data_IF_477024863318
#
_entry.id   IF_477024863318
#
_cell.length_a   1.000
_cell.length_b   1.000
_cell.length_c   1.000
_cell.angle_alpha   90.00
_cell.angle_beta   90.00
_cell.angle_gamma   90.00
#
_symmetry.space_group_name_H-M   'P 1'
#
loop_
_entity.id
_entity.type
_entity.pdbx_description
1 polymer ?
#
# COMPACT_ATOMS: atom_id res chain seq x y z
N UNK A 1 -29.27 -8.41 14.32
CA UNK A 1 -28.84 -7.56 14.83
C UNK A 1 -27.33 -7.98 13.38
N UNK A 2 -27.02 -6.85 12.70
CA UNK A 2 -25.70 -7.54 12.20
C UNK A 2 -24.60 -7.60 13.09
N UNK A 3 -23.59 -8.76 13.23
CA UNK A 3 -22.56 -9.05 14.26
C UNK A 3 -22.00 -7.56 13.94
N UNK A 4 -21.35 -7.13 15.19
CA UNK A 4 -19.95 -6.16 15.31
C UNK A 4 -18.61 -6.39 14.71
N UNK A 5 -18.19 -6.08 13.72
CA UNK A 5 -17.00 -6.67 12.80
C UNK A 5 -15.96 -5.92 13.88
N UNK A 6 -14.94 -6.28 14.28
CA UNK A 6 -13.51 -5.54 14.84
C UNK A 6 -13.30 -4.64 13.79
N UNK A 7 -13.08 -4.75 12.29
CA UNK A 7 -13.09 -3.32 11.75
C UNK A 7 -14.47 -2.42 11.82
N UNK A 8 -15.34 -2.51 12.25
CA UNK A 8 -15.86 -1.67 12.83
C UNK A 8 -16.27 -1.05 14.38
N UNK A 9 -15.57 -1.59 15.36
CA UNK A 9 -15.09 -1.30 16.60
C UNK A 9 -14.47 -0.89 16.54
N UNK A 10 -13.26 -1.16 15.21
CA UNK A 10 -11.86 -0.14 15.55
C UNK A 10 -11.96 0.83 14.72
N UNK A 11 -12.58 1.30 13.85
CA UNK A 11 -13.15 2.28 13.23
C UNK A 11 -13.87 3.16 14.41
N UNK A 12 -14.56 3.13 15.61
CA UNK A 12 -15.30 3.85 17.06
C UNK A 12 -13.97 4.48 17.49
N UNK A 13 -13.23 2.88 17.59
CA UNK A 13 -11.85 3.64 18.46
C UNK A 13 -11.24 4.83 17.87
N UNK A 14 -10.85 4.89 16.52
CA UNK A 14 -9.97 5.58 15.96
C UNK A 14 -10.52 6.71 15.94
N UNK A 15 -12.02 6.78 15.39
CA UNK A 15 -12.71 8.22 15.59
C UNK A 15 -12.49 8.90 17.24
N UNK A 16 -13.03 8.40 18.15
CA UNK A 16 -12.98 8.87 19.45
C UNK A 16 -11.59 9.04 19.61
N UNK A 17 -10.65 8.47 19.71
CA UNK A 17 -9.11 8.73 19.74
C UNK A 17 -9.27 9.84 19.19
N UNK A 18 -9.16 10.08 18.06
CA UNK A 18 -9.07 11.13 16.82
C UNK A 18 -9.86 12.95 17.15
N UNK A 19 -10.80 12.65 18.21
CA UNK A 19 -11.54 13.76 18.65
C UNK A 19 -10.67 13.68 20.08
N UNK A 20 -10.89 12.76 21.24
CA UNK A 20 -9.67 12.83 22.13
C UNK A 20 -8.28 13.83 21.90
N UNK A 21 -7.72 13.45 21.08
CA UNK A 21 -6.17 14.08 21.23
C UNK A 21 -6.39 15.18 20.69
N UNK A 22 -7.51 16.13 19.95
CA UNK A 22 -7.39 16.97 19.63
C UNK A 22 -7.94 18.17 20.79
N UNK A 23 -9.02 17.14 22.17
CA UNK A 23 -9.50 18.00 23.44
C UNK A 23 -8.25 17.54 24.43
N UNK A 24 -7.48 16.73 24.74
CA UNK A 24 -6.91 16.16 25.56
C UNK A 24 -5.58 18.38 25.80
N UNK A 25 -5.57 18.14 27.18
CA UNK A 25 -4.89 19.80 27.71
C UNK A 25 -4.09 19.65 28.48
N UNK A 26 -4.32 18.65 29.72
CA UNK A 26 -3.22 18.33 31.06
C UNK A 26 -2.35 17.23 31.18
N UNK A 27 -1.17 16.90 31.42
CA UNK A 27 -0.59 16.09 31.39
C UNK A 27 -0.79 14.74 31.88
N UNK A 28 -1.92 14.73 33.30
CA UNK A 28 -2.44 13.79 32.93
C UNK A 28 -3.66 12.68 32.38
N UNK A 29 -4.02 13.59 31.53
CA UNK A 29 -4.96 13.22 30.34
C UNK A 29 -4.39 12.92 28.96
N UNK A 30 -3.10 13.25 29.29
CA UNK A 30 -2.56 12.86 27.89
C UNK A 30 -1.46 11.69 28.17
N UNK A 31 -1.04 11.50 29.48
CA UNK A 31 -0.55 9.77 30.01
C UNK A 31 -1.62 8.67 29.67
N UNK A 32 -2.91 9.52 30.38
CA UNK A 32 -4.32 8.50 30.59
C UNK A 32 -4.58 8.04 29.08
N UNK A 33 -4.56 8.88 28.01
CA UNK A 33 -5.24 8.38 26.53
C UNK A 33 -3.78 7.47 25.91
N UNK A 34 -2.28 8.01 26.45
CA UNK A 34 -1.55 7.25 25.82
C UNK A 34 -1.53 5.91 26.49
N UNK A 35 -2.31 5.73 27.14
CA UNK A 35 -2.45 3.92 28.07
C UNK A 35 -2.94 3.19 27.17
N UNK A 36 -4.43 4.12 26.97
CA UNK A 36 -5.71 3.66 26.42
C UNK A 36 -5.20 2.98 24.63
N UNK A 37 -4.29 3.87 23.74
CA UNK A 37 -3.99 3.91 22.35
C UNK A 37 -3.01 2.90 22.58
N UNK A 38 -2.67 2.30 23.26
CA UNK A 38 -1.59 1.74 23.78
C UNK A 38 -2.05 0.07 23.49
N UNK A 39 -2.97 0.09 24.37
CA UNK A 39 -3.58 -0.76 24.37
C UNK A 39 -4.49 -1.69 23.16
N UNK A 40 -4.98 -0.15 23.20
CA UNK A 40 -6.15 -0.37 21.31
C UNK A 40 -5.18 -0.94 20.17
N UNK A 41 -3.86 -0.44 19.89
CA UNK A 41 -2.72 -0.61 19.19
C UNK A 41 -2.38 -1.95 19.32
N UNK A 42 -2.05 -2.87 20.47
CA UNK A 42 -2.08 -4.14 20.88
C UNK A 42 -2.93 -5.32 20.00
N UNK A 43 -4.40 -4.78 20.87
CA UNK A 43 -5.06 -5.57 20.13
C UNK A 43 -5.34 -5.66 19.03
N UNK A 44 -5.23 -4.42 17.97
CA UNK A 44 -5.25 -4.81 16.71
C UNK A 44 -4.40 -5.37 16.09
N UNK A 45 -2.90 -4.82 16.38
CA UNK A 45 -1.62 -6.00 15.62
C UNK A 45 -2.20 -7.48 16.06
N UNK A 46 -2.67 -7.80 17.46
CA UNK A 46 -3.03 -9.14 17.42
C UNK A 46 -4.11 -9.77 16.28
N UNK A 47 -5.12 -9.11 16.54
CA UNK A 47 -6.01 -9.31 15.53
C UNK A 47 -5.85 -9.55 13.90
N UNK A 48 -4.66 -8.46 13.77
CA UNK A 48 -4.51 -8.77 12.34
C UNK A 48 -3.33 -10.15 12.08
N UNK A 49 -2.69 -10.21 13.33
CA UNK A 49 -1.76 -11.19 13.02
C UNK A 49 -2.47 -12.31 13.05
N UNK A 50 -3.47 -12.83 14.11
CA UNK A 50 -4.32 -14.10 13.97
C UNK A 50 -5.21 -14.22 12.73
N UNK A 51 -5.25 -13.13 11.93
CA UNK A 51 -5.96 -13.77 10.32
C UNK A 51 -7.51 -13.99 10.56
N UNK A 52 -7.97 -13.07 11.96
CA UNK A 52 -9.05 -12.83 11.76
C UNK A 52 -10.07 -12.75 10.90
N UNK A 53 -9.52 -11.96 10.19
CA UNK A 53 -10.06 -11.68 8.69
C UNK A 53 -10.16 -12.76 7.58
N UNK A 54 -9.76 -13.88 8.45
CA UNK A 54 -10.36 -14.71 7.27
C UNK A 54 -11.39 -15.95 7.78
N UNK A 55 -11.86 -15.48 9.16
CA UNK A 55 -12.80 -16.11 9.29
C UNK A 55 -14.41 -15.91 9.43
N UNK A 56 -14.86 -14.85 8.88
CA UNK A 56 -15.42 -13.75 8.81
C UNK A 56 -15.49 -13.43 7.34
N UNK A 57 -16.17 -13.46 6.39
CA UNK A 57 -16.39 -12.57 5.55
C UNK A 57 -17.51 -11.05 5.20
N UNK A 58 -17.34 -10.78 6.44
CA UNK A 58 -17.87 -9.54 6.31
C UNK A 58 -16.47 -8.38 7.01
N UNK A 59 -15.48 -8.90 7.69
CA UNK A 59 -14.19 -8.43 7.24
C UNK A 59 -13.32 -7.46 6.87
N UNK A 60 -13.14 -6.41 6.99
CA UNK A 60 -11.97 -5.75 5.99
C UNK A 60 -10.41 -5.40 6.38
N UNK A 61 -9.54 -6.09 5.92
CA UNK A 61 -7.88 -6.39 6.45
C UNK A 61 -7.87 -4.70 5.74
N UNK A 62 -8.19 -4.00 5.08
CA UNK A 62 -7.47 -2.61 4.33
C UNK A 62 -8.21 -1.47 5.50
N UNK A 63 -9.26 -2.14 5.85
CA UNK A 63 -10.00 -0.71 6.82
C UNK A 63 -9.10 -1.22 8.23
N UNK A 64 -8.75 -2.17 8.39
CA UNK A 64 -8.58 -2.60 9.69
C UNK A 64 -6.73 -2.44 9.68
N UNK A 65 -6.15 -2.48 8.71
CA UNK A 65 -4.72 -2.16 8.93
C UNK A 65 -5.27 -0.48 8.54
N UNK A 66 -5.63 0.15 7.81
CA UNK A 66 -5.74 1.87 7.95
C UNK A 66 -5.93 2.69 9.53
N UNK A 67 -7.04 1.87 10.37
CA UNK A 67 -7.19 2.00 11.51
C UNK A 67 -5.81 1.99 12.65
N UNK A 68 -5.48 0.89 12.27
CA UNK A 68 -4.02 0.39 13.07
C UNK A 68 -3.02 1.61 13.01
N UNK A 69 -3.23 1.80 11.25
CA UNK A 69 -1.92 3.09 11.17
C UNK A 69 -2.69 4.49 11.80
N UNK A 70 -3.61 4.76 12.06
CA UNK A 70 -4.26 5.76 12.79
C UNK A 70 -3.85 6.01 14.27
N UNK A 71 -4.54 4.75 14.46
CA UNK A 71 -4.11 4.68 15.96
C UNK A 71 -2.34 5.00 16.56
N UNK A 72 -1.55 4.49 15.59
CA UNK A 72 -0.11 4.48 15.78
C UNK A 72 0.30 5.95 15.60
N UNK A 73 -0.12 6.65 14.79
CA UNK A 73 -0.18 8.49 14.14
C UNK A 73 -0.77 9.48 15.53
N UNK A 74 -1.86 8.91 15.56
CA UNK A 74 -2.16 9.46 17.44
C UNK A 74 -1.51 8.90 18.20
N UNK A 75 -1.19 7.92 18.41
CA UNK A 75 0.31 7.43 19.78
C UNK A 75 1.55 8.25 19.79
N UNK A 76 2.00 8.59 18.09
CA UNK A 76 3.16 9.31 18.04
C UNK A 76 2.92 11.03 18.39
N UNK A 77 1.58 11.71 18.28
CA UNK A 77 1.15 12.81 18.29
C UNK A 77 0.92 13.12 20.10
N UNK A 78 0.29 11.98 20.61
CA UNK A 78 0.25 12.17 22.31
C UNK A 78 1.60 12.12 22.93
N UNK A 79 2.50 11.21 22.23
CA UNK A 79 3.56 11.48 23.11
C UNK A 79 4.89 12.65 22.97
N UNK A 80 4.32 12.81 21.75
CA UNK A 80 4.90 14.25 21.06
C UNK A 80 4.07 15.42 22.35
N UNK A 81 3.26 15.51 22.20
CA UNK A 81 2.60 16.61 23.42
C UNK A 81 2.65 16.30 24.85
N UNK A 82 2.78 15.30 25.15
CA UNK A 82 3.63 14.43 26.53
C UNK A 82 5.25 15.68 26.95
N UNK A 83 5.91 15.02 25.73
CA UNK A 83 7.38 15.70 25.79
C UNK A 83 7.19 17.42 25.83
N UNK A 84 6.38 18.10 25.13
CA UNK A 84 6.11 19.54 24.80
C UNK A 84 5.46 19.92 26.53
N UNK A 85 4.62 19.19 26.91
CA UNK A 85 4.19 19.74 28.31
C UNK A 85 4.86 19.73 29.37
N UNK A 86 6.18 18.46 29.27
CA UNK A 86 7.47 18.85 30.74
C UNK A 86 8.04 19.76 30.45
N UNK A 87 8.16 20.49 28.96
CA UNK A 87 8.97 21.43 28.91
C UNK A 87 8.86 22.68 30.14
N UNK A 88 9.42 22.97 30.85
CA UNK A 88 9.27 24.66 31.88
C UNK A 88 9.82 25.56 31.16
N UNK A 89 9.40 26.95 31.14
CA UNK A 89 9.57 27.73 30.25
C UNK A 89 11.48 28.06 31.13
N UNK A 90 12.68 27.75 29.83
CA UNK A 90 14.02 28.46 30.36
C UNK A 90 13.99 29.72 29.48
N UNK A 91 14.29 30.82 30.86
CA UNK A 91 14.59 32.11 30.03
C UNK A 91 15.79 32.30 28.68
N UNK A 92 16.27 33.16 28.72
CA UNK A 92 17.08 33.44 27.45
C UNK A 92 18.06 33.79 27.77
N UNK A 93 19.23 32.34 28.39
CA UNK A 93 20.34 31.89 28.46
C UNK A 93 21.02 31.12 27.24
N UNK A 94 22.08 31.59 26.92
CA UNK A 94 22.96 31.32 26.13
C UNK A 94 23.59 29.72 25.64
N UNK A 95 23.75 29.63 24.23
CA UNK A 95 23.87 28.31 23.74
C UNK A 95 25.30 27.69 23.81
N UNK A 96 24.69 26.26 24.34
CA UNK A 96 25.99 25.14 24.15
C UNK A 96 25.27 23.93 23.78
N UNK A 97 25.90 22.76 23.34
CA UNK A 97 25.30 21.03 23.20
C UNK A 97 23.85 21.15 23.00
N UNK A 98 24.03 20.80 21.39
CA UNK A 98 23.01 20.01 20.91
C UNK A 98 21.69 20.87 20.47
N UNK A 99 21.25 21.57 19.78
CA UNK A 99 19.52 21.51 19.07
C UNK A 99 19.39 19.81 19.12
N UNK A 100 18.38 19.17 20.09
CA UNK A 100 17.87 18.54 20.40
C UNK A 100 16.83 18.50 18.84
N UNK A 101 17.62 17.82 17.74
CA UNK A 101 16.44 18.64 16.62
C UNK A 101 14.68 18.07 17.07
N UNK A 102 13.84 19.09 17.10
CA UNK A 102 12.26 18.17 17.02
C UNK A 102 12.31 17.58 15.98
N UNK A 103 12.00 16.17 16.60
CA UNK A 103 11.75 15.41 14.79
C UNK A 103 10.25 15.54 15.03
N UNK A 104 10.12 16.87 13.74
CA UNK A 104 8.52 16.71 13.18
C UNK A 104 8.05 15.68 12.57
N UNK A 105 8.58 14.34 12.07
CA UNK A 105 8.35 13.20 11.55
C UNK A 105 8.89 11.81 12.35
N UNK A 106 8.10 10.36 12.34
CA UNK A 106 8.41 9.66 12.26
C UNK A 106 7.81 8.58 12.22
N UNK A 107 8.93 7.40 11.89
CA UNK A 107 8.36 6.40 11.18
C UNK A 107 8.11 5.19 11.91
N UNK A 108 6.87 4.86 11.56
CA UNK A 108 6.87 3.63 11.88
C UNK A 108 6.55 2.34 10.99
N UNK A 109 6.77 0.88 11.49
CA UNK A 109 6.60 -0.05 11.01
C UNK A 109 5.15 -0.59 11.06
N UNK A 110 4.53 -0.83 10.31
CA UNK A 110 3.05 -1.21 10.38
C UNK A 110 2.89 -2.71 9.99
N UNK A 111 2.38 -3.83 10.63
CA UNK A 111 2.17 -5.45 10.55
C UNK A 111 1.16 -5.44 9.40
N UNK A 112 1.24 -6.16 8.00
CA UNK A 112 0.36 -6.43 7.16
C UNK A 112 -0.10 -7.47 6.99
N UNK A 113 -1.41 -7.59 6.58
CA UNK A 113 -2.27 -8.92 6.39
C UNK A 113 -2.24 -9.29 4.88
N UNK A 114 -0.83 -8.74 4.14
CA UNK A 114 -0.70 -9.28 3.05
C UNK A 114 0.48 -9.99 3.15
N UNK A 115 -0.18 -11.59 2.43
CA UNK A 115 1.53 -12.33 2.80
C UNK A 115 3.02 -11.71 1.47
N UNK A 116 2.69 -10.86 0.37
CA UNK A 116 3.63 -10.66 -0.09
C UNK A 116 4.07 -8.71 -0.24
N UNK A 117 3.66 -8.48 1.19
CA UNK A 117 4.34 -6.89 1.70
C UNK A 117 5.53 -7.56 2.47
N UNK A 118 6.75 -6.66 2.04
CA UNK A 118 7.78 -6.57 2.30
C UNK A 118 7.76 -5.94 3.62
N UNK A 119 7.26 -4.30 3.46
CA UNK A 119 7.12 -3.91 4.61
C UNK A 119 5.88 -2.80 4.00
N UNK A 120 5.10 -2.24 5.17
CA UNK A 120 4.23 -0.95 5.47
C UNK A 120 4.75 0.10 6.36
N UNK A 121 4.73 1.11 5.69
CA UNK A 121 5.88 2.13 6.56
C UNK A 121 4.57 3.00 6.57
N UNK A 122 4.61 4.36 7.84
CA UNK A 122 3.81 4.89 8.26
C UNK A 122 5.55 6.17 8.82
N UNK A 123 4.89 7.47 8.00
CA UNK A 123 5.34 8.57 8.60
C UNK A 123 4.44 9.20 8.69
N UNK A 124 4.18 9.57 10.09
CA UNK A 124 3.51 10.25 11.19
C UNK A 124 3.61 11.57 10.81
N UNK A 125 3.13 12.25 10.83
CA UNK A 125 3.01 14.20 10.76
C UNK A 125 2.55 14.63 12.42
N UNK A 126 3.91 15.03 12.86
CA UNK A 126 3.58 15.64 14.10
C UNK A 126 3.23 17.26 14.43
N UNK A 127 3.54 17.97 13.44
CA UNK A 127 3.44 19.35 13.59
C UNK A 127 3.24 19.96 12.07
N UNK A 128 3.84 19.03 11.19
CA UNK A 128 3.86 20.43 9.59
C UNK A 128 2.24 20.36 9.03
N UNK A 129 2.26 22.06 8.95
CA UNK A 129 0.57 21.44 8.51
C UNK A 129 0.84 22.15 6.97
N UNK A 130 2.02 22.75 6.16
CA UNK A 130 1.95 22.80 4.92
C UNK A 130 2.03 21.18 3.84
N UNK A 131 1.44 20.52 3.37
CA UNK A 131 1.34 19.52 2.81
C UNK A 131 2.63 19.18 1.34
N UNK A 132 3.19 20.03 0.77
CA UNK A 132 4.56 20.07 -0.13
C UNK A 132 5.41 20.06 0.84
N UNK A 133 5.66 20.67 2.07
CA UNK A 133 6.78 21.17 3.36
C UNK A 133 6.53 19.34 3.89
N UNK A 134 5.37 19.21 4.09
CA UNK A 134 5.44 18.01 4.97
C UNK A 134 6.15 16.42 3.63
N UNK A 135 5.58 16.71 2.91
CA UNK A 135 6.55 15.99 1.79
C UNK A 135 7.71 15.77 1.60
N UNK A 136 8.07 16.75 0.65
CA UNK A 136 9.74 17.15 0.87
C UNK A 136 10.37 16.24 2.21
N UNK A 137 10.04 16.99 3.87
CA UNK A 137 10.79 16.64 4.76
C UNK A 137 10.43 15.10 5.39
N UNK A 138 9.41 14.09 4.40
CA UNK A 138 9.09 12.93 4.38
C UNK A 138 10.36 11.89 3.53
N UNK A 139 11.01 12.73 2.28
CA UNK A 139 11.25 11.56 1.68
C UNK A 139 12.48 11.35 2.72
N UNK A 140 13.19 12.23 3.10
CA UNK A 140 14.32 11.91 4.12
C UNK A 140 13.97 10.37 4.61
N UNK A 141 12.99 10.07 5.79
CA UNK A 141 12.61 9.25 6.33
C UNK A 141 12.37 7.73 4.99
N UNK A 142 11.54 8.26 3.87
CA UNK A 142 11.84 7.07 2.44
C UNK A 142 12.47 6.88 1.93
N UNK A 143 13.54 7.21 1.96
CA UNK A 143 14.58 7.37 0.96
C UNK A 143 15.74 6.19 2.29
N UNK A 144 15.80 6.47 3.59
CA UNK A 144 16.58 5.83 4.28
C UNK A 144 16.18 4.25 4.20
N UNK A 145 14.85 4.20 4.20
CA UNK A 145 14.32 2.88 4.48
C UNK A 145 14.18 1.93 3.26
N UNK A 146 13.69 2.32 1.64
CA UNK A 146 13.54 2.13 0.49
C UNK A 146 15.17 1.75 0.24
N UNK A 147 16.40 2.45 0.47
CA UNK A 147 17.48 1.97 0.32
C UNK A 147 18.19 1.00 1.07
N UNK A 148 17.77 0.76 2.28
CA UNK A 148 17.81 -0.88 3.00
C UNK A 148 16.69 -2.00 2.39
N UNK A 149 16.19 -1.57 1.43
CA UNK A 149 15.04 -3.35 1.18
C UNK A 149 15.19 -3.22 -0.81
N UNK A 150 15.44 -2.13 -1.03
CA UNK A 150 16.49 -2.01 -2.29
C UNK A 150 17.56 -3.04 -3.00
N UNK A 151 18.55 -3.29 -1.43
CA UNK A 151 19.28 -3.87 -1.90
C UNK A 151 19.42 -5.51 -2.00
N UNK A 152 18.37 -5.65 -1.38
CA UNK A 152 18.08 -7.29 -1.08
C UNK A 152 16.91 -7.60 -2.56
N UNK A 153 16.49 -6.72 -3.17
CA UNK A 153 15.33 -7.26 -4.31
C UNK A 153 15.03 -6.17 -4.89
N UNK A 154 14.20 -5.64 -6.33
CA UNK A 154 13.25 -5.27 -6.83
C UNK A 154 12.14 -4.78 -5.79
N UNK A 155 11.27 -3.69 -6.23
CA UNK A 155 10.16 -3.24 -5.15
C UNK A 155 9.59 -2.81 -5.96
N UNK A 156 7.99 -3.34 -5.51
CA UNK A 156 6.98 -2.21 -5.69
C UNK A 156 6.42 -1.53 -4.81
N UNK A 157 6.20 -0.19 -5.15
CA UNK A 157 5.82 0.65 -4.44
C UNK A 157 4.85 1.79 -4.63
N UNK A 158 4.01 1.71 -3.68
CA UNK A 158 3.12 2.66 -4.06
C UNK A 158 2.94 3.80 -2.64
N UNK A 159 2.49 5.08 -2.75
CA UNK A 159 2.31 5.94 -1.58
C UNK A 159 0.79 6.63 -1.16
N UNK A 160 0.18 6.45 -0.05
CA UNK A 160 -0.72 7.08 0.52
C UNK A 160 -0.36 8.29 1.46
N UNK A 161 -1.20 9.16 0.84
CA UNK A 161 -1.44 10.29 1.71
C UNK A 161 -2.77 10.46 2.72
N UNK A 162 -2.59 10.87 4.00
CA UNK A 162 -3.99 10.65 4.42
C UNK A 162 -3.86 12.10 5.41
N UNK A 163 -5.20 12.45 5.07
CA UNK A 163 -5.11 14.00 5.40
C UNK A 163 -6.71 13.92 6.14
N UNK A 164 -7.13 15.35 6.96
CA UNK A 164 -8.15 16.08 7.26
C UNK A 164 -8.22 17.08 6.65
N UNK A 165 -10.13 17.07 6.14
CA UNK A 165 -10.08 18.48 5.26
C UNK A 165 -11.54 18.81 6.24
N UNK A 166 -11.82 20.01 6.35
CA UNK A 166 -12.83 20.76 7.14
C UNK A 166 -13.69 21.41 5.71
N UNK A 167 -14.90 21.30 6.11
CA UNK A 167 -15.80 22.48 5.27
C UNK A 167 -16.23 23.89 6.13
N UNK A 168 -16.02 24.95 5.67
CA UNK A 168 -15.60 25.90 6.66
C UNK A 168 -17.06 26.34 6.99
N UNK A 169 -18.25 26.68 5.53
CA UNK A 169 -19.33 26.70 6.60
C UNK A 169 -20.21 25.64 7.13
N UNK A 170 -20.30 24.63 7.62
CA UNK A 170 -20.87 23.48 8.46
C UNK A 170 -19.27 23.16 9.71
N UNK A 171 -18.35 23.48 9.43
CA UNK A 171 -17.19 22.84 10.51
C UNK A 171 -17.25 21.12 10.21
N UNK A 172 -18.12 20.83 9.47
CA UNK A 172 -17.81 19.00 8.97
C UNK A 172 -16.50 18.87 8.68
N UNK A 173 -16.09 18.02 9.48
CA UNK A 173 -14.41 17.54 9.07
C UNK A 173 -14.46 15.78 8.59
N UNK A 174 -13.65 15.48 7.80
CA UNK A 174 -13.36 14.48 7.22
C UNK A 174 -12.34 13.76 7.04
N UNK A 175 -12.01 12.86 6.51
CA UNK A 175 -10.73 12.35 6.60
C UNK A 175 -10.38 11.55 4.55
N UNK A 176 -9.40 12.00 4.11
CA UNK A 176 -9.53 11.85 2.71
C UNK A 176 -8.13 11.22 2.63
N UNK A 177 -7.91 10.17 1.64
CA UNK A 177 -6.90 9.31 1.09
C UNK A 177 -6.67 9.25 -0.24
N UNK A 178 -5.07 10.01 -0.42
CA UNK A 178 -4.48 10.21 -2.00
C UNK A 178 -3.15 9.45 -2.16
N UNK A 179 -4.04 8.47 -3.02
CA UNK A 179 -3.04 7.04 -3.24
C UNK A 179 -2.44 7.76 -4.80
N UNK A 180 -0.98 6.95 -4.65
CA UNK A 180 -0.22 6.78 -5.84
C UNK A 180 -0.06 5.76 -7.06
N UNK A 181 0.27 5.35 -7.87
CA UNK A 181 0.43 4.40 -8.87
C UNK A 181 1.19 3.23 -7.82
N UNK A 182 1.36 1.77 -8.46
CA UNK A 182 2.24 1.46 -7.61
C UNK A 182 3.69 1.49 -8.96
N UNK A 183 5.04 2.20 -8.52
CA UNK A 183 6.10 1.86 -9.73
C UNK A 183 7.33 1.19 -8.93
N UNK A 184 8.13 0.56 -10.28
CA UNK A 184 9.21 -0.24 -9.71
C UNK A 184 10.30 0.47 -9.69
N UNK A 185 10.78 -0.07 -8.28
CA UNK A 185 12.42 0.80 -7.89
C UNK A 185 13.17 -0.35 -7.21
N UNK A 186 14.07 -0.09 -8.33
CA UNK A 186 15.58 -1.00 -8.32
C UNK A 186 16.91 -0.48 -7.63
N UNK A 187 17.76 -0.88 -7.75
CA UNK A 187 19.30 -0.56 -6.97
C UNK A 187 19.11 0.78 -7.83
N UNK A 188 19.23 1.06 -9.10
CA UNK A 188 19.97 2.37 -9.99
C UNK A 188 19.11 3.23 -10.26
N UNK A 189 17.33 2.96 -9.58
CA UNK A 189 16.78 4.10 -9.60
C UNK A 189 16.92 5.21 -8.89
N UNK A 190 17.03 6.51 -9.39
CA UNK A 190 17.11 7.44 -8.15
C UNK A 190 16.45 7.55 -7.58
N UNK A 191 16.21 7.48 -6.16
CA UNK A 191 15.32 7.99 -5.40
C UNK A 191 14.37 9.26 -5.08
N UNK A 192 15.16 10.38 -5.55
CA UNK A 192 15.02 11.96 -5.32
C UNK A 192 14.02 12.53 -6.58
N UNK A 193 14.54 12.19 -7.56
CA UNK A 193 13.63 12.23 -9.00
C UNK A 193 12.63 11.56 -9.17
N UNK A 194 12.56 10.15 -8.69
CA UNK A 194 11.77 9.06 -8.53
C UNK A 194 10.54 9.47 -7.45
N UNK A 195 10.49 10.16 -6.50
CA UNK A 195 9.92 10.37 -5.49
C UNK A 195 9.61 11.54 -5.68
N UNK A 196 9.75 13.05 -6.22
CA UNK A 196 9.41 14.18 -6.71
C UNK A 196 8.62 13.82 -8.12
N UNK A 197 8.77 12.84 -8.74
CA UNK A 197 7.35 13.27 -9.83
C UNK A 197 6.32 12.04 -9.74
N UNK A 198 6.99 10.71 -9.35
CA UNK A 198 5.74 9.99 -8.67
C UNK A 198 5.17 9.74 -7.38
N UNK A 199 6.17 10.96 -6.59
CA UNK A 199 5.11 11.15 -5.12
C UNK A 199 4.78 12.60 -4.87
N UNK A 200 5.64 13.82 -4.70
CA UNK A 200 5.21 15.28 -4.99
C UNK A 200 4.15 15.47 -5.56
N UNK A 201 4.52 15.40 -7.02
CA UNK A 201 3.90 15.86 -8.20
C UNK A 201 2.84 15.32 -8.20
N UNK A 202 2.50 13.99 -8.42
CA UNK A 202 1.33 12.97 -8.24
C UNK A 202 0.54 13.76 -7.27
N UNK A 203 0.85 13.31 -5.43
CA UNK A 203 -0.15 14.31 -4.63
C UNK A 203 -0.24 15.47 -4.49
N UNK A 204 0.60 16.14 -4.68
CA UNK A 204 0.32 17.68 -4.81
C UNK A 204 -1.29 18.06 -6.06
N UNK A 205 -0.96 17.35 -7.08
CA UNK A 205 -2.18 17.81 -8.02
C UNK A 205 -3.71 17.37 -7.75
N UNK A 206 -3.65 15.51 -7.19
CA UNK A 206 -4.67 15.02 -6.44
C UNK A 206 -5.24 16.04 -5.33
N UNK A 207 -4.50 16.70 -4.46
CA UNK A 207 -5.13 17.58 -3.47
C UNK A 207 -5.43 19.34 -3.98
N UNK A 208 -4.59 19.63 -5.43
CA UNK A 208 -5.05 20.78 -5.80
C UNK A 208 -6.73 20.27 -6.37
N UNK A 209 -6.73 19.35 -7.03
CA UNK A 209 -7.67 18.74 -7.96
C UNK A 209 -8.96 18.88 -6.64
N UNK A 210 -8.41 18.41 -6.05
CA UNK A 210 -9.95 17.78 -4.59
C UNK A 210 -10.23 19.20 -4.24
N UNK A 211 -9.45 20.38 -4.18
CA UNK A 211 -9.90 21.45 -2.98
C UNK A 211 -10.68 22.59 -4.57
N UNK A 212 -10.06 22.51 -5.74
CA UNK A 212 -10.51 23.44 -7.08
C UNK A 212 -11.86 22.94 -7.12
N UNK A 213 -11.97 21.76 -7.42
CA UNK A 213 -13.39 21.10 -7.77
C UNK A 213 -14.73 21.21 -7.52
N UNK A 214 -14.47 22.71 -6.35
CA UNK A 214 -16.25 23.26 -6.17
C UNK A 214 -16.43 22.46 -4.51
N UNK A 215 -15.92 21.54 -4.08
CA UNK A 215 -16.36 20.87 -2.83
C UNK A 215 -16.34 21.22 -1.53
N UNK A 216 -16.07 22.67 -1.66
CA UNK A 216 -16.70 23.02 -0.39
C UNK A 216 -15.52 22.85 0.63
N UNK A 217 -14.46 21.75 0.31
CA UNK A 217 -13.76 21.23 1.44
C UNK A 217 -12.50 21.89 1.89
N UNK A 218 -11.70 22.43 2.54
CA UNK A 218 -10.64 23.39 3.06
C UNK A 218 -9.70 22.07 3.33
N UNK A 219 -7.97 21.90 3.01
CA UNK A 219 -7.32 20.84 3.96
C UNK A 219 -7.17 21.52 5.49
N UNK A 220 -7.42 20.76 6.56
CA UNK A 220 -7.30 21.07 7.86
C UNK A 220 -5.92 20.20 7.90
N UNK A 221 -5.44 19.26 7.93
CA UNK A 221 -4.39 18.60 8.68
C UNK A 221 -3.91 17.68 7.69
N UNK A 222 -2.47 17.72 7.97
CA UNK A 222 -1.72 16.02 7.11
C UNK A 222 -1.32 14.81 7.93
N UNK A 223 -2.30 14.07 8.15
CA UNK A 223 -1.99 12.91 9.24
C UNK A 223 -0.90 12.39 9.03
N UNK A 224 -0.50 11.48 7.70
CA UNK A 224 0.57 10.39 7.82
C UNK A 224 0.85 10.47 6.23
N UNK A 225 1.94 10.00 5.82
CA UNK A 225 2.03 9.15 4.69
C UNK A 225 2.27 7.52 4.67
N UNK A 226 1.49 6.75 4.33
CA UNK A 226 2.12 5.26 4.25
C UNK A 226 2.67 4.96 3.29
N UNK A 227 3.51 4.24 3.32
CA UNK A 227 4.34 3.59 2.59
C UNK A 227 4.34 2.25 2.40
N UNK A 228 3.50 1.93 1.45
CA UNK A 228 3.92 0.66 0.52
C UNK A 228 4.68 0.08 -0.07
N UNK A 229 5.20 -1.02 0.79
CA UNK A 229 6.59 -1.52 -0.42
C UNK A 229 6.61 -2.91 -0.09
N UNK A 230 6.17 -3.83 -1.44
CA UNK A 230 6.06 -5.27 -2.26
C UNK A 230 7.59 -5.73 -2.55
N UNK A 231 7.73 -6.85 -2.54
CA UNK A 231 8.83 -7.44 -3.19
C UNK A 231 8.28 -7.28 -4.91
N UNK A 232 8.91 -7.04 -5.61
CA UNK A 232 8.91 -7.17 -7.16
C UNK A 232 9.67 -8.20 -7.86
N UNK A 233 9.21 -9.58 -8.15
CA UNK A 233 9.84 -10.45 -9.00
C UNK A 233 9.71 -10.51 -10.43
N UNK A 234 9.97 -9.38 -11.24
CA UNK A 234 9.35 -9.67 -12.72
C UNK A 234 9.08 -11.03 -13.09
N UNK A 235 8.25 -11.26 -13.75
CA UNK A 235 8.25 -12.32 -14.13
C UNK A 235 9.38 -12.97 -15.03
N UNK A 236 10.00 -14.37 -14.57
CA UNK A 236 10.96 -14.55 -15.07
C UNK A 236 10.78 -14.36 -16.96
N UNK A 237 11.77 -13.49 -17.60
CA UNK A 237 11.47 -13.43 -18.99
C UNK A 237 12.61 -14.32 -18.98
N UNK A 238 12.20 -15.87 -19.10
CA UNK A 238 12.82 -16.92 -19.90
C UNK A 238 12.53 -16.29 -21.23
N UNK A 239 13.02 -17.18 -21.90
CA UNK A 239 12.94 -17.71 -23.52
C UNK A 239 11.66 -18.15 -23.47
N UNK A 240 10.82 -18.92 -22.45
CA UNK A 240 10.05 -19.90 -22.16
C UNK A 240 9.25 -18.82 -20.69
N UNK A 241 7.71 -19.11 -20.77
CA UNK A 241 6.98 -18.53 -20.04
C UNK A 241 6.31 -19.83 -19.47
N UNK A 242 6.57 -20.78 -19.52
CA UNK A 242 6.40 -21.78 -18.88
C UNK A 242 6.44 -21.75 -17.48
N UNK A 243 5.17 -21.97 -16.65
CA UNK A 243 5.03 -22.07 -14.85
C UNK A 243 4.90 -23.34 -14.88
N UNK A 244 5.50 -24.34 -14.56
CA UNK A 244 5.27 -25.16 -13.82
C UNK A 244 3.80 -25.70 -12.74
N UNK A 245 3.18 -26.26 -12.79
CA UNK A 245 1.87 -26.28 -11.51
C UNK A 245 2.21 -26.41 -10.54
N UNK A 246 1.71 -25.71 -9.46
CA UNK A 246 1.93 -26.71 -7.82
C UNK A 246 1.18 -27.74 -7.67
N UNK A 247 2.43 -28.06 -7.09
CA UNK A 247 1.83 -29.89 -6.78
C UNK A 247 0.38 -30.59 -6.94
N UNK A 248 -0.31 -29.72 -5.99
CA UNK A 248 -1.55 -30.41 -5.30
C UNK A 248 -3.00 -30.02 -6.77
N UNK A 249 -2.32 -29.39 -8.11
CA UNK A 249 -2.97 -29.43 -9.59
C UNK A 249 -2.12 -30.45 -9.89
N UNK A 250 -1.21 -30.61 -10.34
CA UNK A 250 -0.30 -31.58 -11.47
C UNK A 250 -1.05 -32.62 -10.69
N UNK A 251 -1.03 -33.29 -9.48
CA UNK A 251 -1.49 -34.34 -9.04
C UNK A 251 -2.85 -34.94 -9.50
N UNK A 252 -3.90 -34.36 -9.84
CA UNK A 252 -5.19 -34.17 -10.10
C UNK A 252 -5.17 -34.66 -11.95
N UNK A 253 -4.00 -34.06 -12.11
CA UNK A 253 -4.42 -34.43 -13.45
C UNK A 253 -5.28 -33.47 -14.27
N UNK A 254 -5.88 -32.67 -13.77
CA UNK A 254 -7.26 -32.26 -14.26
C UNK A 254 -7.24 -30.72 -15.21
N UNK A 255 -5.67 -30.46 -15.37
CA UNK A 255 -5.68 -29.30 -16.39
C UNK A 255 -4.41 -29.69 -17.02
N UNK A 256 -4.57 -29.37 -18.36
CA UNK A 256 -3.37 -29.88 -19.50
C UNK A 256 -2.15 -28.22 -18.89
N UNK A 257 -1.36 -28.51 -18.63
CA UNK A 257 -0.43 -28.03 -18.87
C UNK A 257 1.15 -27.61 -19.53
N UNK A 258 0.71 -26.83 -20.65
CA UNK A 258 1.28 -26.78 -22.33
C UNK A 258 3.03 -26.85 -21.87
N UNK A 259 3.93 -27.51 -21.91
CA UNK A 259 5.54 -27.28 -22.02
C UNK A 259 5.81 -26.68 -23.12
N UNK A 260 6.02 -25.31 -23.04
CA UNK A 260 6.55 -24.29 -24.05
C UNK A 260 8.00 -23.78 -23.63
N UNK A 261 8.65 -23.55 -24.67
CA UNK A 261 10.16 -22.64 -24.42
C UNK A 261 10.46 -21.36 -25.19
N UNK A 262 8.78 -21.00 -25.25
CA UNK A 262 8.98 -19.85 -26.01
C UNK A 262 7.79 -19.22 -25.15
N UNK A 263 7.70 -17.54 -25.60
CA UNK A 263 7.32 -16.75 -25.14
C UNK A 263 5.50 -16.85 -24.95
N UNK A 264 5.01 -17.95 -25.85
CA UNK A 264 3.58 -17.96 -26.28
C UNK A 264 2.64 -19.12 -25.56
N UNK A 265 3.14 -18.94 -24.15
CA UNK A 265 1.86 -19.81 -23.32
C UNK A 265 0.71 -19.92 -23.82
N UNK A 266 0.31 -18.44 -23.80
CA UNK A 266 -1.15 -18.29 -23.84
C UNK A 266 -1.92 -18.74 -25.32
N UNK A 267 -0.73 -18.69 -26.25
CA UNK A 267 -1.68 -19.04 -28.07
C UNK A 267 -1.27 -20.70 -27.46
N UNK A 268 -0.65 -21.34 -27.07
CA UNK A 268 -0.16 -22.88 -26.68
C UNK A 268 -1.57 -23.37 -25.85
N UNK A 269 -2.07 -22.35 -24.33
CA UNK A 269 -3.20 -22.80 -23.66
C UNK A 269 -4.02 -23.26 -25.02
N UNK A 270 -4.48 -21.91 -25.92
CA UNK A 270 -5.78 -21.88 -26.51
C UNK A 270 -5.92 -23.13 -27.63
N UNK A 271 -4.73 -22.82 -28.23
CA UNK A 271 -4.69 -24.50 -28.96
C UNK A 271 -4.64 -25.47 -27.76
N UNK A 272 -4.78 -26.28 -26.88
CA UNK A 272 -4.73 -27.46 -26.72
C UNK A 272 -6.61 -27.32 -26.12
N UNK A 273 -7.42 -25.96 -25.87
CA UNK A 273 -8.37 -26.02 -25.69
C UNK A 273 -9.28 -26.06 -26.87
N UNK A 274 -8.65 -25.97 -28.07
CA UNK A 274 -9.59 -26.09 -29.60
C UNK A 274 -9.10 -27.06 -29.83
N UNK A 275 -7.83 -27.31 -30.21
CA UNK A 275 -7.50 -28.80 -30.52
C UNK A 275 -7.25 -29.74 -29.16
N UNK A 276 -8.18 -30.42 -28.32
CA UNK A 276 -7.80 -31.40 -27.59
C UNK A 276 -7.16 -32.46 -28.31
N UNK A 277 -5.53 -32.86 -27.44
CA UNK A 277 -4.90 -33.62 -27.84
C UNK A 277 -5.43 -35.06 -27.39
N UNK A 278 -5.79 -35.94 -28.33
CA UNK A 278 -5.93 -37.69 -27.83
C UNK A 278 -4.24 -38.36 -27.16
N UNK A 279 -3.13 -37.77 -26.91
CA UNK A 279 -1.94 -38.15 -26.84
C UNK A 279 -2.01 -38.45 -25.44
N UNK A 280 -0.93 -39.57 -25.51
CA UNK A 280 -0.64 -40.21 -23.55
C UNK A 280 -0.07 -38.96 -23.54
N UNK A 281 0.80 -37.78 -23.99
CA UNK A 281 1.48 -36.88 -23.37
C UNK A 281 1.10 -35.35 -23.93
N UNK A 282 -0.30 -34.90 -23.39
CA UNK A 282 -1.28 -33.86 -23.68
C UNK A 282 -0.19 -32.40 -23.51
N UNK A 283 0.64 -32.73 -22.38
CA UNK A 283 1.84 -31.61 -22.21
C UNK A 283 2.45 -31.20 -23.17
N UNK A 284 2.90 -32.05 -24.21
CA UNK A 284 3.64 -31.50 -25.22
C UNK A 284 3.04 -30.63 -25.83
N UNK A 285 4.08 -29.41 -26.87
CA UNK A 285 3.87 -28.77 -27.14
C UNK A 285 3.39 -29.16 -29.13
N UNK A 286 4.59 -30.37 -29.27
CA UNK A 286 4.57 -31.23 -30.22
C UNK A 286 3.05 -32.16 -30.61
N UNK A 287 1.91 -32.15 -29.59
CA UNK A 287 1.22 -33.04 -29.39
C UNK A 287 -0.32 -31.89 -30.19
N UNK A 288 0.14 -30.73 -30.71
CA UNK A 288 -0.62 -30.11 -30.95
C UNK A 288 -0.48 -29.04 -32.44
N UNK A 289 -1.24 -28.61 -33.18
CA UNK A 289 -1.05 -28.07 -34.73
C UNK A 289 -0.07 -26.61 -33.78
N UNK A 290 0.44 -26.11 -34.58
CA UNK A 290 1.74 -25.13 -34.14
C UNK A 290 0.80 -23.47 -34.43
N UNK A 291 0.73 -22.81 -33.09
CA UNK A 291 -0.20 -22.02 -32.78
C UNK A 291 -0.27 -21.10 -34.31
N UNK A 292 0.72 -20.82 -34.83
CA UNK A 292 1.23 -20.36 -36.51
C UNK A 292 0.20 -20.15 -37.19
N UNK A 293 -0.08 -21.36 -37.23
CA UNK A 293 -0.84 -22.05 -38.51
C UNK A 293 -2.27 -22.04 -38.37
N UNK A 294 -3.10 -21.87 -36.82
CA UNK A 294 -4.00 -21.82 -36.29
C UNK A 294 -4.79 -20.45 -36.01
N UNK A 295 -3.89 -19.67 -35.31
CA UNK A 295 -4.06 -18.43 -35.26
C UNK A 295 -3.72 -17.06 -35.25
N UNK A 296 -4.65 -15.93 -35.48
CA UNK A 296 -4.24 -14.88 -35.93
C UNK A 296 -4.03 -13.96 -34.90
N UNK A 297 -2.59 -13.37 -34.51
CA UNK A 297 -2.04 -12.73 -33.44
C UNK A 297 -1.08 -11.98 -33.66
N UNK A 298 -0.31 -12.01 -34.67
CA UNK A 298 0.80 -10.55 -35.68
C UNK A 298 0.64 -8.90 -35.33
N UNK A 299 -0.65 -8.41 -34.56
CA UNK A 299 -1.18 -7.47 -34.15
C UNK A 299 -0.83 -7.44 -32.82
N UNK A 300 -0.55 -8.21 -31.58
CA UNK A 300 -0.39 -8.28 -30.35
C UNK A 300 1.30 -8.76 -29.94
N UNK A 301 1.53 -8.41 -29.26
CA UNK A 301 2.97 -8.64 -28.08
C UNK A 301 2.55 -9.38 -27.91
N UNK A 302 3.83 -10.24 -27.32
CA UNK A 302 4.08 -11.30 -26.32
C UNK A 302 4.78 -10.94 -25.23
N UNK A 303 4.82 -11.44 -24.36
CA UNK A 303 4.02 -11.69 -23.40
C UNK A 303 2.66 -11.21 -23.51
N UNK A 304 1.44 -11.49 -23.71
CA UNK A 304 -0.09 -10.73 -24.13
C UNK A 304 -0.24 -10.25 -22.42
N UNK A 305 -0.94 -9.01 -22.75
CA UNK A 305 -1.38 -8.07 -21.46
C UNK A 305 -2.95 -8.76 -21.53
N UNK A 306 -2.87 -8.29 -20.77
CA UNK A 306 -5.06 -8.52 -20.03
C UNK A 306 -5.55 -7.81 -20.76
N UNK A 307 -5.29 -6.51 -21.20
CA UNK A 307 -6.28 -5.72 -21.86
C UNK A 307 -5.99 -5.85 -23.39
N UNK A 308 -5.46 -7.02 -24.03
CA UNK A 308 -5.16 -7.37 -25.24
C UNK A 308 -5.73 -9.21 -25.20
N UNK A 309 -6.79 -9.29 -24.51
CA UNK A 309 -7.53 -10.46 -24.99
C UNK A 309 -8.33 -10.35 -25.48
N UNK A 310 -9.53 -9.44 -25.68
CA UNK A 310 -10.68 -8.93 -26.10
C UNK A 310 -10.20 -8.72 -27.29
N UNK A 311 -9.14 -8.26 -28.06
CA UNK A 311 -8.29 -7.79 -29.56
C UNK A 311 -8.06 -9.15 -29.39
N UNK A 312 -7.36 -10.58 -29.37
CA UNK A 312 -7.21 -11.70 -29.56
C UNK A 312 -8.59 -12.35 -29.92
N UNK A 313 -9.64 -12.25 -28.69
CA UNK A 313 -10.74 -13.15 -29.33
C UNK A 313 -11.10 -12.78 -30.42
N UNK A 314 -11.70 -11.29 -30.30
CA UNK A 314 -12.07 -10.77 -31.71
C UNK A 314 -11.33 -11.36 -32.97
N UNK A 315 -10.04 -11.36 -33.28
CA UNK A 315 -9.28 -11.49 -34.18
C UNK A 315 -9.00 -13.26 -34.46
N UNK A 316 -9.79 -13.72 -33.77
CA UNK A 316 -10.17 -15.33 -33.45
C UNK A 316 -11.51 -15.75 -33.94
N UNK A 317 -12.51 -15.16 -33.58
CA UNK A 317 -13.98 -15.27 -33.45
C UNK A 317 -13.88 -16.15 -32.46
N UNK A 318 -13.24 -16.23 -31.08
CA UNK A 318 -13.27 -16.60 -29.84
C UNK A 318 -14.29 -15.64 -29.35
#
# INVERSE_FOLDING_TARGET
MNPETITSISSTIVRTTGEAVKLVKTEEEIISQIKLVKENVKLLKTAIKNRINHQEEAENPFKLEGNLALLKCYLAKLQHLKHISSKVGAGLEDNTAEKKRSRYLIWHSIDSCFDGRVCTGLIANLSIKDPLCFLNKAFNSFQRKIKTYRQKSMLKVNVVLVCNFIKPQSGDTDMKTFSTKNHIIDINTNLKTWYRDNVIHVLTNKLEEFSEKDSGWALSEVLHLKVNINKFSPLKGGTSTYVSLPDFISRKKAVVNIENDDSFCFLWAVVSALYPSKNKHPERKTSYPHFKDVLKYDSIEFPIKLDDINKFEKLNNL
#
